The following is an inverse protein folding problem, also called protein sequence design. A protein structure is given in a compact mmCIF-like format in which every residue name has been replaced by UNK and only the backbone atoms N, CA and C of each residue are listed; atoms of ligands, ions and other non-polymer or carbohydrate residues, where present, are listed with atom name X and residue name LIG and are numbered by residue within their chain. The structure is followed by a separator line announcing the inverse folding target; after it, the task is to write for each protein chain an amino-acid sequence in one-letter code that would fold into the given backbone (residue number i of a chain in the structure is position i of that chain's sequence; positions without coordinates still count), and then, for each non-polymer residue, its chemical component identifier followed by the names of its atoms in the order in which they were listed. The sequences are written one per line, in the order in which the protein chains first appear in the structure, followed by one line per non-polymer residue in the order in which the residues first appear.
data_IF_425610361061
#
_entry.id   IF_425610361061
#
_cell.length_a   1.000
_cell.length_b   1.000
_cell.length_c   1.000
_cell.angle_alpha   90.00
_cell.angle_beta   90.00
_cell.angle_gamma   90.00
#
_symmetry.space_group_name_H-M   'P 1'
#
loop_
_entity.id
_entity.type
_entity.pdbx_description
1 polymer ?
#
# COMPACT_ATOMS: atom_id res chain seq x y z
N UNK A 1 -11.59 -2.60 19.19
CA UNK A 1 -12.58 -2.17 17.89
C UNK A 1 -14.15 -1.61 17.43
N UNK A 2 -14.72 -1.59 16.62
CA UNK A 2 -16.51 -0.85 16.29
C UNK A 2 -16.75 -1.68 15.44
N UNK A 3 -17.83 -2.43 15.06
CA UNK A 3 -18.88 -3.39 14.21
C UNK A 3 -19.74 -2.23 13.55
N UNK A 4 -19.58 -2.02 12.49
CA UNK A 4 -20.86 -1.27 11.79
C UNK A 4 -22.14 -1.97 10.58
N UNK A 5 -23.42 -2.15 11.66
CA UNK A 5 -23.96 -2.52 10.40
C UNK A 5 -24.59 -1.31 9.46
N UNK A 6 -24.27 -2.09 8.31
CA UNK A 6 -24.56 -0.99 7.19
C UNK A 6 -25.90 -1.31 6.44
N UNK A 7 -27.19 -0.72 6.92
CA UNK A 7 -28.33 -1.01 6.18
C UNK A 7 -28.60 -0.56 4.91
N UNK A 8 -27.50 0.52 4.49
CA UNK A 8 -27.52 1.06 2.88
C UNK A 8 -27.64 -0.10 1.97
N UNK A 9 -28.34 0.28 0.90
CA UNK A 9 -28.07 -0.59 -0.60
C UNK A 9 -26.83 -0.05 -0.76
N UNK A 10 -25.54 0.85 -0.51
CA UNK A 10 -24.87 1.10 -1.05
C UNK A 10 -24.10 -0.03 -1.10
N UNK A 11 -22.90 -0.17 -2.63
CA UNK A 11 -22.21 -1.37 -2.16
C UNK A 11 -20.82 -0.96 -1.69
N UNK A 12 -20.53 -1.67 -0.78
CA UNK A 12 -18.90 -1.77 -0.33
C UNK A 12 -17.68 -1.34 -1.15
N UNK A 13 -17.20 -0.34 -1.27
CA UNK A 13 -16.25 0.06 -2.32
C UNK A 13 -14.99 0.42 -1.33
N UNK A 14 -14.05 0.56 -2.15
CA UNK A 14 -12.27 0.66 -1.23
C UNK A 14 -12.35 2.34 -0.53
N UNK A 15 -13.14 3.18 -1.50
CA UNK A 15 -13.28 4.32 -1.12
C UNK A 15 -14.46 4.70 0.35
N UNK A 16 -15.40 3.79 0.34
CA UNK A 16 -16.24 3.76 1.13
C UNK A 16 -16.32 3.13 2.37
N UNK A 17 -15.22 2.16 2.31
CA UNK A 17 -14.47 1.25 3.58
C UNK A 17 -13.63 2.32 4.43
N UNK A 18 -12.93 3.33 3.47
CA UNK A 18 -11.81 4.29 3.65
C UNK A 18 -12.27 5.77 3.68
N UNK A 19 -13.15 6.23 3.37
CA UNK A 19 -13.80 7.82 3.55
C UNK A 19 -15.23 7.72 3.81
N UNK A 20 -16.09 6.27 3.65
CA UNK A 20 -17.27 6.88 3.97
C UNK A 20 -17.96 7.46 5.27
N UNK A 21 -18.12 8.29 5.59
CA UNK A 21 -18.27 8.78 7.05
C UNK A 21 -19.55 8.45 7.94
N UNK A 22 -20.17 7.97 7.37
CA UNK A 22 -21.31 7.52 8.03
C UNK A 22 -21.35 6.44 8.72
N UNK A 23 -21.87 6.59 10.17
CA UNK A 23 -21.92 5.30 11.10
C UNK A 23 -20.38 4.92 11.37
N UNK A 24 -19.47 5.92 11.33
CA UNK A 24 -18.09 5.37 11.43
C UNK A 24 -17.38 6.14 13.08
N UNK A 25 -16.46 5.54 13.55
CA UNK A 25 -15.82 6.36 14.55
C UNK A 25 -14.08 5.89 14.48
N UNK A 26 -13.76 7.08 13.16
CA UNK A 26 -12.40 6.72 12.64
C UNK A 26 -11.23 7.06 13.90
N UNK A 27 -11.56 7.18 15.03
CA UNK A 27 -9.93 7.12 16.26
C UNK A 27 -10.14 5.89 16.95
N UNK A 28 -11.12 4.71 16.62
CA UNK A 28 -10.78 3.51 16.99
C UNK A 28 -10.13 2.70 16.21
N UNK A 29 -9.28 1.99 16.37
CA UNK A 29 -8.03 0.93 15.97
C UNK A 29 -8.38 0.33 14.61
N UNK A 30 -9.65 -0.73 15.13
CA UNK A 30 -10.20 -1.43 14.04
C UNK A 30 -11.43 -0.90 13.92
N UNK A 31 -11.87 -0.92 12.49
CA UNK A 31 -13.39 -0.94 12.11
C UNK A 31 -13.79 -2.10 11.50
N UNK A 32 -15.20 -2.79 11.36
CA UNK A 32 -15.26 -3.78 10.63
C UNK A 32 -16.66 -3.13 10.60
N UNK A 33 -17.13 -3.29 8.90
CA UNK A 33 -17.45 -2.67 8.62
C UNK A 33 -18.86 -3.77 7.46
N UNK A 34 -19.95 -4.39 7.80
CA UNK A 34 -20.81 -5.41 7.40
C UNK A 34 -21.81 -4.21 6.60
N UNK A 35 -21.77 -4.63 5.08
CA UNK A 35 -23.16 -4.37 4.74
C UNK A 35 -24.15 -5.22 4.43
N UNK A 36 -25.56 -4.61 3.96
CA UNK A 36 -26.41 -5.91 3.86
C UNK A 36 -26.30 -6.54 2.90
N UNK A 37 -25.55 -6.79 2.04
CA UNK A 37 -25.35 -7.75 0.90
C UNK A 37 -23.88 -8.56 1.22
N UNK A 38 -23.79 -8.68 2.13
CA UNK A 38 -22.38 -9.60 3.40
C UNK A 38 -21.39 -9.00 2.51
N UNK A 39 -21.23 -7.73 2.42
CA UNK A 39 -19.55 -7.68 1.87
C UNK A 39 -19.25 -7.41 3.26
N UNK A 40 -17.66 -7.48 3.66
CA UNK A 40 -16.93 -6.94 4.68
C UNK A 40 -15.47 -6.19 4.37
N UNK A 41 -15.72 -4.80 5.28
CA UNK A 41 -14.66 -4.13 5.03
C UNK A 41 -13.86 -3.89 6.28
N UNK A 42 -12.66 -3.48 6.11
CA UNK A 42 -11.64 -3.43 7.11
C UNK A 42 -11.59 -1.98 7.16
N UNK A 43 -11.41 -0.91 8.13
CA UNK A 43 -10.96 0.30 7.91
C UNK A 43 -10.19 0.33 9.74
N UNK A 44 -8.61 0.42 9.28
CA UNK A 44 -7.88 0.74 10.33
C UNK A 44 -7.08 1.56 10.49
N UNK A 45 -6.84 2.25 11.92
CA UNK A 45 -5.93 3.65 12.14
C UNK A 45 -4.55 2.95 12.22
N UNK A 46 -3.40 3.90 11.66
CA UNK A 46 -2.31 2.83 11.26
C UNK A 46 -1.26 3.56 12.64
N UNK A 47 -1.86 4.51 13.54
CA UNK A 47 -1.10 5.11 14.37
C UNK A 47 -0.72 3.89 15.46
N UNK A 48 -1.23 3.40 16.01
CA UNK A 48 -1.46 2.71 16.69
C UNK A 48 -0.49 1.24 16.48
N UNK A 49 -0.87 0.48 15.44
CA UNK A 49 -0.18 -0.46 14.82
C UNK A 49 -0.22 -0.53 13.57
N UNK A 50 0.42 -2.05 12.74
CA UNK A 50 1.23 -1.91 11.57
C UNK A 50 -0.69 -2.93 10.69
N UNK A 51 -0.67 -3.11 9.74
CA UNK A 51 -1.46 -3.25 8.71
C UNK A 51 -1.57 -4.83 8.90
N UNK A 52 0.04 -5.69 9.10
CA UNK A 52 0.01 -6.70 8.88
C UNK A 52 -0.74 -7.91 10.21
N UNK A 53 -0.46 -7.33 11.56
CA UNK A 53 -0.81 -8.32 12.75
C UNK A 53 -2.42 -7.84 12.88
N UNK A 54 -2.68 -7.05 12.21
CA UNK A 54 -4.62 -6.90 12.42
C UNK A 54 -4.95 -7.88 11.30
N UNK A 55 -4.43 -7.63 10.09
CA UNK A 55 -5.01 -8.48 9.25
C UNK A 55 -4.76 -10.19 9.28
N UNK A 56 -3.59 -10.64 10.09
CA UNK A 56 -3.41 -12.14 10.78
C UNK A 56 -4.29 -12.10 11.41
N UNK A 57 -4.97 -11.30 12.88
CA UNK A 57 -6.45 -11.49 13.44
C UNK A 57 -7.37 -11.94 12.68
N UNK A 58 -7.38 -10.53 11.87
CA UNK A 58 -9.07 -10.53 10.77
C UNK A 58 -8.75 -11.84 10.16
N UNK A 59 -7.93 -12.42 9.61
CA UNK A 59 -7.69 -13.89 8.74
C UNK A 59 -8.39 -15.04 9.85
N UNK A 60 -7.27 -15.08 11.16
CA UNK A 60 -7.78 -15.79 11.91
C UNK A 60 -9.24 -16.14 12.57
N UNK A 61 -9.85 -15.09 12.80
CA UNK A 61 -11.30 -14.89 13.13
C UNK A 61 -12.10 -15.00 12.21
N UNK A 62 -11.77 -15.00 10.85
CA UNK A 62 -12.62 -15.14 9.62
C UNK A 62 -12.78 -16.20 9.06
N UNK A 63 -11.35 -17.42 9.52
CA UNK A 63 -11.36 -19.03 9.25
C UNK A 63 -12.17 -19.82 10.34
N UNK A 64 -12.20 -18.97 11.66
CA UNK A 64 -12.73 -19.41 12.63
C UNK A 64 -14.47 -19.50 12.46
N UNK A 65 -14.96 -18.31 12.21
CA UNK A 65 -16.52 -18.03 11.49
C UNK A 65 -16.89 -19.42 10.33
N UNK A 66 -15.68 -19.47 9.72
CA UNK A 66 -15.95 -20.40 8.55
C UNK A 66 -16.41 -21.85 9.44
N UNK A 67 -15.97 -22.24 9.97
CA UNK A 67 -16.33 -23.49 10.98
C UNK A 67 -18.00 -23.76 10.99
N UNK A 68 -18.45 -24.87 11.15
CA UNK A 68 -19.91 -25.31 11.39
C UNK A 68 -20.21 -24.55 12.82
N UNK A 69 -21.63 -23.55 12.78
CA UNK A 69 -21.85 -23.53 13.80
C UNK A 69 -22.09 -23.80 15.10
N UNK A 70 -22.10 -25.28 15.64
CA UNK A 70 -22.61 -26.00 16.17
C UNK A 70 -20.92 -26.14 17.12
N UNK A 71 -20.12 -25.98 16.20
CA UNK A 71 -18.32 -25.34 17.04
C UNK A 71 -18.65 -24.29 17.97
N UNK A 72 -19.61 -23.19 17.74
CA UNK A 72 -19.69 -22.26 18.13
C UNK A 72 -19.77 -22.10 19.70
N UNK A 73 -18.65 -21.59 20.38
CA UNK A 73 -19.43 -21.25 21.83
C UNK A 73 -20.30 -20.23 22.33
N UNK A 74 -21.65 -20.78 22.38
CA UNK A 74 -22.73 -19.85 22.31
C UNK A 74 -23.22 -19.67 23.77
N UNK A 75 -22.22 -18.94 24.44
CA UNK A 75 -22.27 -17.97 25.43
C UNK A 75 -23.08 -17.20 26.00
N UNK A 76 -24.97 -17.23 25.25
CA UNK A 76 -25.81 -17.16 25.22
C UNK A 76 -25.81 -15.73 24.75
N UNK A 77 -27.06 -14.81 24.82
CA UNK A 77 -27.33 -13.79 23.61
C UNK A 77 -26.41 -12.64 24.78
N UNK A 78 -25.91 -11.66 23.28
CA UNK A 78 -25.28 -10.53 23.85
C UNK A 78 -25.84 -9.55 24.91
N UNK A 79 -25.28 -9.15 25.49
CA UNK A 79 -26.03 -7.65 26.00
C UNK A 79 -25.45 -6.74 25.39
N UNK A 80 -26.22 -5.77 24.98
CA UNK A 80 -25.83 -4.33 24.57
C UNK A 80 -26.81 -3.17 25.34
N UNK A 81 -26.26 -2.17 25.59
CA UNK A 81 -26.68 -0.77 25.93
C UNK A 81 -26.29 -0.33 24.84
N UNK A 82 -27.58 0.50 24.47
CA UNK A 82 -27.63 1.64 23.62
C UNK A 82 -26.81 3.02 24.07
N UNK A 83 -25.50 3.77 23.48
CA UNK A 83 -25.47 5.22 24.10
C UNK A 83 -26.45 6.16 23.77
N UNK A 84 -26.70 7.17 24.21
CA UNK A 84 -27.15 8.15 24.03
C UNK A 84 -26.29 9.42 24.36
N UNK A 85 -26.74 10.33 23.33
CA UNK A 85 -25.81 11.66 22.73
C UNK A 85 -26.85 13.33 22.82
N UNK A 86 -26.76 14.22 23.69
CA UNK A 86 -26.99 15.53 24.12
C UNK A 86 -26.47 16.02 23.10
N UNK A 87 -26.64 16.35 21.59
CA UNK A 87 -25.73 17.40 21.07
C UNK A 87 -26.17 18.69 21.31
N UNK A 88 -24.84 19.56 21.73
CA UNK A 88 -25.73 21.11 21.22
C UNK A 88 -25.35 22.03 20.05
N UNK A 89 -25.88 22.88 19.67
CA UNK A 89 -25.46 23.67 18.69
C UNK A 89 -24.27 23.71 17.98
N UNK A 90 -22.90 23.64 18.51
CA UNK A 90 -21.87 24.07 18.05
C UNK A 90 -21.12 22.52 17.60
N UNK A 91 -21.78 21.11 18.54
CA UNK A 91 -21.30 20.14 17.91
C UNK A 91 -22.40 19.36 16.79
N UNK A 92 -22.91 20.20 16.69
CA UNK A 92 -24.21 20.20 15.51
C UNK A 92 -22.94 20.38 13.91
N UNK A 93 -22.83 21.59 14.24
CA UNK A 93 -22.04 22.81 13.24
C UNK A 93 -20.77 22.35 12.69
N UNK A 94 -19.58 21.26 13.92
CA UNK A 94 -18.83 21.07 13.47
C UNK A 94 -19.02 19.33 13.10
N UNK A 95 -20.24 18.76 13.29
CA UNK A 95 -20.15 17.36 12.86
C UNK A 95 -20.50 17.45 11.26
N UNK A 96 -21.27 18.91 10.98
CA UNK A 96 -21.47 18.69 9.14
C UNK A 96 -20.40 19.69 8.49
N UNK A 97 -19.54 20.50 9.13
CA UNK A 97 -18.33 20.85 8.56
C UNK A 97 -17.42 19.84 8.29
N UNK A 98 -17.20 19.24 9.34
CA UNK A 98 -16.52 17.59 9.25
C UNK A 98 -17.03 16.76 8.27
N UNK A 99 -18.25 16.61 8.08
CA UNK A 99 -18.77 15.60 7.09
C UNK A 99 -18.76 16.22 5.25
N UNK A 100 -18.59 17.80 5.21
CA UNK A 100 -18.49 18.44 4.38
C UNK A 100 -17.07 18.15 4.18
N UNK A 101 -16.00 17.84 4.77
CA UNK A 101 -14.38 18.57 4.95
C UNK A 101 -14.94 16.85 4.03
N UNK A 102 -14.93 16.12 4.48
CA UNK A 102 -14.45 14.68 4.17
C UNK A 102 -14.76 14.11 3.10
N UNK A 103 -16.26 14.84 2.36
CA UNK A 103 -17.04 14.36 1.80
C UNK A 103 -16.19 15.32 0.24
N UNK A 104 -15.86 16.47 0.35
CA UNK A 104 -14.65 16.89 -0.20
C UNK A 104 -13.50 16.25 -1.21
N UNK A 105 -12.91 15.87 0.46
CA UNK A 105 -11.76 14.75 -0.11
C UNK A 105 -12.30 13.84 -0.60
N UNK A 106 -13.05 13.20 -0.34
CA UNK A 106 -13.15 11.68 -0.82
C UNK A 106 -13.63 11.95 -2.41
N UNK A 107 -14.22 12.98 -2.49
CA UNK A 107 -14.79 13.53 -4.12
C UNK A 107 -13.18 13.42 -5.15
N UNK A 108 -12.25 14.46 -4.06
CA UNK A 108 -10.80 14.25 -4.96
C UNK A 108 -10.37 13.15 -5.23
N UNK A 109 -10.47 11.82 -4.40
CA UNK A 109 -9.59 10.64 -5.12
C UNK A 109 -10.44 9.67 -5.87
N UNK A 110 -9.79 8.91 -6.49
CA UNK A 110 -10.15 7.85 -7.80
C UNK A 110 -9.35 6.75 -7.17
N UNK A 111 -9.99 5.47 -7.53
CA UNK A 111 -9.84 4.09 -7.10
C UNK A 111 -9.73 2.90 -8.02
N UNK A 112 -9.23 2.37 -8.31
CA UNK A 112 -9.16 1.62 -9.76
C UNK A 112 -8.90 -0.15 -8.90
N UNK A 113 -9.02 -0.93 -8.94
CA UNK A 113 -8.95 -2.34 -8.76
C UNK A 113 -8.74 -3.41 -9.72
N UNK A 114 -8.18 -4.52 -9.95
CA UNK A 114 -7.74 -5.43 -10.67
C UNK A 114 -7.27 -6.93 -10.23
N UNK A 115 -7.33 -7.92 -10.85
CA UNK A 115 -6.92 -9.01 -10.57
C UNK A 115 -6.41 -9.93 -12.17
N UNK A 116 -4.83 -9.99 -11.89
CA UNK A 116 -4.36 -10.50 -12.58
C UNK A 116 -4.52 -11.97 -12.55
N UNK A 117 -5.35 -12.64 -12.90
CA UNK A 117 -5.13 -13.93 -12.84
C UNK A 117 -4.01 -14.99 -13.49
N UNK A 118 -3.62 -15.99 -13.03
CA UNK A 118 -2.09 -16.61 -13.83
C UNK A 118 -0.84 -16.58 -13.31
N UNK A 119 -1.03 -15.01 -12.40
CA UNK A 119 0.18 -14.56 -11.95
C UNK A 119 0.40 -14.45 -10.36
N UNK A 120 0.55 -15.67 -10.26
CA UNK A 120 0.91 -15.77 -8.42
C UNK A 120 2.28 -16.19 -7.98
N UNK A 121 1.79 -16.29 -6.99
CA UNK A 121 3.31 -16.67 -6.07
C UNK A 121 3.95 -18.26 -6.94
N UNK A 122 2.88 -18.84 -7.24
CA UNK A 122 3.48 -20.46 -7.91
C UNK A 122 3.65 -20.45 -9.27
N UNK A 123 3.74 -19.44 -10.13
CA UNK A 123 4.08 -19.28 -11.35
C UNK A 123 4.95 -18.82 -11.32
N UNK A 124 5.34 -17.59 -10.21
CA UNK A 124 7.16 -16.87 -9.88
C UNK A 124 8.00 -17.59 -9.49
N UNK A 125 7.65 -18.90 -8.55
CA UNK A 125 8.33 -19.94 -7.81
C UNK A 125 8.79 -20.15 -8.87
N UNK A 126 8.22 -21.26 -10.20
CA UNK A 126 8.75 -22.11 -11.02
C UNK A 126 9.68 -21.27 -12.06
N UNK A 127 9.69 -20.11 -12.14
CA UNK A 127 10.72 -18.97 -12.51
C UNK A 127 11.93 -18.67 -11.59
N UNK A 128 11.89 -19.23 -10.57
CA UNK A 128 12.66 -18.95 -9.51
C UNK A 128 13.05 -17.44 -9.18
N UNK A 129 11.50 -16.77 -9.22
CA UNK A 129 11.90 -15.04 -9.06
C UNK A 129 10.60 -15.05 -7.57
N UNK A 130 10.96 -14.00 -6.43
CA UNK A 130 10.43 -13.69 -5.63
C UNK A 130 9.08 -12.99 -6.21
N UNK A 131 8.23 -12.96 -5.62
CA UNK A 131 6.97 -12.36 -5.61
C UNK A 131 7.01 -11.04 -5.17
N UNK A 132 7.37 -10.57 -4.73
CA UNK A 132 7.59 -9.11 -4.01
C UNK A 132 8.36 -8.17 -4.95
N UNK A 133 9.74 -9.25 -5.32
CA UNK A 133 10.87 -8.41 -6.21
C UNK A 133 9.81 -8.50 -7.50
N UNK A 134 9.28 -9.49 -8.21
CA UNK A 134 9.22 -9.22 -9.36
C UNK A 134 8.25 -7.99 -9.75
N UNK A 135 6.98 -8.08 -8.58
CA UNK A 135 5.76 -6.58 -8.62
C UNK A 135 6.90 -5.33 -8.62
N UNK A 136 7.47 -5.27 -7.75
CA UNK A 136 8.66 -3.80 -7.45
C UNK A 136 9.07 -3.89 -8.45
N UNK A 137 9.92 -4.47 -9.49
CA UNK A 137 10.44 -4.05 -11.01
C UNK A 137 9.23 -3.79 -11.95
N UNK A 138 8.06 -4.62 -12.11
CA UNK A 138 7.22 -4.11 -12.97
C UNK A 138 6.34 -2.82 -12.15
N UNK A 139 6.81 -2.29 -11.18
CA UNK A 139 5.85 -1.05 -10.63
C UNK A 139 7.11 -0.21 -11.06
N UNK A 140 8.60 -0.53 -10.96
CA UNK A 140 9.35 0.67 -12.00
C UNK A 140 9.00 0.40 -13.14
N UNK A 141 8.74 -0.80 -13.74
CA UNK A 141 8.62 -0.52 -15.30
C UNK A 141 7.45 0.46 -15.55
N UNK A 142 6.76 0.22 -14.92
CA UNK A 142 5.37 1.16 -14.94
C UNK A 142 5.26 2.87 -14.60
N UNK A 143 5.94 3.26 -13.53
CA UNK A 143 6.68 3.90 -13.66
C UNK A 143 7.24 5.24 -14.51
N UNK A 144 8.77 4.55 -14.92
CA UNK A 144 8.98 4.91 -15.98
C UNK A 144 8.43 4.99 -17.26
N UNK A 145 7.37 4.29 -17.72
CA UNK A 145 7.03 4.40 -18.72
C UNK A 145 6.05 6.00 -18.48
N UNK A 146 5.26 5.91 -17.22
CA UNK A 146 4.04 6.98 -17.07
C UNK A 146 4.95 8.47 -17.01
N UNK A 147 6.23 8.62 -16.19
CA UNK A 147 6.85 9.69 -16.01
C UNK A 147 8.07 10.34 -17.07
N UNK A 148 8.66 9.43 -17.65
CA UNK A 148 9.65 9.01 -18.41
C UNK A 148 10.69 9.12 -17.97
N UNK A 149 10.50 9.22 -16.94
CA UNK A 149 12.32 9.11 -16.03
C UNK A 149 12.20 8.46 -14.63
N UNK A 150 12.60 8.45 -13.66
CA UNK A 150 12.89 7.86 -12.23
C UNK A 150 12.14 8.71 -11.05
N UNK A 151 10.87 8.25 -10.63
CA UNK A 151 10.85 8.96 -9.16
C UNK A 151 10.73 7.55 -8.18
N UNK A 152 10.53 7.87 -7.02
CA UNK A 152 10.50 7.32 -5.91
C UNK A 152 9.80 6.40 -6.29
N UNK A 153 9.82 5.10 -5.42
CA UNK A 153 9.15 3.80 -5.33
C UNK A 153 9.01 3.79 -3.78
N UNK A 154 8.11 3.96 -2.91
CA UNK A 154 8.19 3.73 -1.86
C UNK A 154 7.95 2.56 -1.39
N UNK A 155 8.31 1.57 -0.87
CA UNK A 155 8.08 0.01 -0.03
C UNK A 155 8.08 0.11 1.10
N UNK A 156 7.29 -0.58 1.87
CA UNK A 156 7.16 -1.18 3.86
C UNK A 156 8.18 -2.34 3.79
N UNK A 157 9.00 -1.58 5.05
CA UNK A 157 9.51 -2.84 5.15
C UNK A 157 9.63 -3.12 6.59
N UNK A 158 9.06 -4.05 7.38
CA UNK A 158 9.16 -4.42 8.33
C UNK A 158 10.53 -4.50 9.84
N UNK A 159 9.92 -3.90 10.72
CA UNK A 159 11.38 -3.44 11.96
C UNK A 159 10.88 -4.64 13.40
N UNK A 160 9.82 -5.44 13.11
CA UNK A 160 9.16 -6.16 14.23
C UNK A 160 10.12 -6.83 14.60
N UNK A 161 11.26 -7.24 14.06
CA UNK A 161 12.35 -8.04 15.02
C UNK A 161 13.51 -7.25 15.49
N UNK A 162 13.03 -6.10 15.89
CA UNK A 162 13.65 -4.63 16.77
C UNK A 162 12.95 -4.88 18.12
N UNK A 163 13.39 -4.53 18.95
CA UNK A 163 11.91 -3.36 20.02
C UNK A 163 11.46 -2.61 20.53
N UNK A 164 10.14 -2.82 19.87
CA UNK A 164 9.29 -2.01 19.17
C UNK A 164 9.24 -1.46 17.79
N UNK A 165 10.18 -2.11 17.00
CA UNK A 165 10.17 -2.00 15.68
C UNK A 165 8.41 -1.99 15.25
N UNK A 166 8.45 -0.81 14.24
CA UNK A 166 6.89 -1.09 13.35
C UNK A 166 7.53 -1.25 11.75
N UNK A 167 7.79 -0.11 11.32
CA UNK A 167 7.79 -0.44 9.66
C UNK A 167 8.91 0.96 9.47
N UNK A 168 9.69 0.55 8.54
CA UNK A 168 10.50 1.45 7.86
C UNK A 168 10.22 1.50 6.40
N UNK A 169 10.22 2.42 5.50
CA UNK A 169 10.24 2.34 3.89
C UNK A 169 11.47 2.27 3.20
N UNK A 170 11.76 1.76 2.21
CA UNK A 170 12.85 1.70 1.61
C UNK A 170 12.78 2.60 0.23
N UNK A 171 13.21 3.12 -0.70
CA UNK A 171 13.23 3.43 -1.91
C UNK A 171 13.67 1.78 -2.78
N UNK A 172 12.51 1.31 -3.58
CA UNK A 172 12.80 -0.18 -4.39
C UNK A 172 13.33 0.03 -5.84
N UNK A 173 13.36 1.51 -6.18
CA UNK A 173 14.21 1.72 -7.63
C UNK A 173 15.75 1.72 -7.30
N UNK A 174 16.25 0.36 -7.91
CA UNK A 174 17.76 0.58 -7.81
C UNK A 174 18.43 0.80 -9.54
N UNK A 175 19.76 1.17 -9.08
CA UNK A 175 20.75 1.18 -10.43
C UNK A 175 20.34 -0.13 -11.37
N UNK A 176 20.22 -1.29 -11.01
CA UNK A 176 20.26 -2.48 -11.34
C UNK A 176 18.54 -2.86 -12.46
N UNK A 177 17.63 -2.19 -11.89
CA UNK A 177 16.35 -2.19 -12.34
C UNK A 177 16.32 -0.43 -13.42
N UNK A 178 16.91 0.34 -13.12
CA UNK A 178 17.33 0.82 -14.01
C UNK A 178 17.67 0.90 -15.26
N UNK A 179 19.04 0.20 -15.23
CA UNK A 179 19.46 -0.73 -16.55
C UNK A 179 18.39 -1.31 -16.58
N UNK A 180 18.48 -2.56 -16.24
CA UNK A 180 16.89 -3.27 -17.42
C UNK A 180 15.91 -2.63 -17.62
N UNK A 181 15.14 -1.95 -17.23
CA UNK A 181 14.23 -1.32 -17.35
C UNK A 181 14.39 -0.22 -18.51
N UNK A 182 15.59 0.50 -18.33
CA UNK A 182 16.29 0.81 -19.65
C UNK A 182 15.94 0.28 -21.03
N UNK A 183 16.67 -0.98 -20.82
CA UNK A 183 16.90 -1.72 -21.93
C UNK A 183 15.58 -2.58 -22.68
N UNK A 184 14.98 -2.88 -21.52
CA UNK A 184 13.29 -3.70 -21.63
C UNK A 184 12.34 -2.78 -22.50
N UNK A 185 12.66 -1.11 -22.02
CA UNK A 185 11.61 -0.13 -22.81
C UNK A 185 12.22 -0.07 -24.02
N UNK A 186 13.42 0.07 -24.78
CA UNK A 186 13.60 0.02 -25.64
C UNK A 186 13.47 -0.47 -26.64
N UNK A 187 12.50 -2.20 -26.39
CA UNK A 187 12.70 -3.18 -27.14
C UNK A 187 13.58 -4.86 -27.04
N UNK A 188 14.52 -4.48 -26.71
CA UNK A 188 15.52 -5.20 -26.27
C UNK A 188 15.45 -6.65 -25.43
N UNK A 189 15.30 -7.64 -25.81
CA UNK A 189 14.67 -9.31 -25.31
C UNK A 189 16.00 -10.30 -25.43
N UNK A 190 17.12 -9.85 -25.61
CA UNK A 190 17.87 -10.72 -25.65
C UNK A 190 18.82 -10.90 -23.79
N UNK A 191 19.33 -12.55 -23.98
CA UNK A 191 19.75 -12.97 -22.93
C UNK A 191 20.84 -11.86 -22.20
N UNK A 192 21.54 -10.72 -22.59
CA UNK A 192 21.64 -9.63 -21.57
C UNK A 192 20.90 -8.89 -21.15
N UNK A 193 19.29 -8.71 -21.57
CA UNK A 193 18.47 -8.19 -20.68
C UNK A 193 17.86 -9.20 -19.72
N UNK A 194 17.93 -10.78 -19.91
CA UNK A 194 17.97 -11.25 -19.50
C UNK A 194 18.62 -11.73 -17.59
N UNK A 195 19.69 -10.89 -18.01
CA UNK A 195 20.96 -10.71 -17.15
C UNK A 195 20.54 -9.65 -15.84
N UNK A 196 20.33 -8.83 -16.72
CA UNK A 196 20.06 -7.20 -16.15
C UNK A 196 18.81 -7.42 -15.33
N UNK A 197 17.81 -8.04 -15.67
CA UNK A 197 16.37 -8.33 -15.12
C UNK A 197 16.55 -9.11 -13.69
N UNK A 198 17.61 -10.24 -13.81
CA UNK A 198 17.98 -11.31 -12.77
C UNK A 198 18.75 -10.08 -11.70
N UNK A 199 19.77 -8.88 -11.72
CA UNK A 199 20.22 -8.28 -11.10
C UNK A 199 19.48 -7.36 -10.64
N UNK A 200 18.40 -6.94 -11.56
CA UNK A 200 17.60 -6.10 -10.89
C UNK A 200 16.89 -6.45 -9.43
N UNK A 201 16.48 -7.95 -9.43
CA UNK A 201 15.47 -8.83 -8.45
C UNK A 201 16.70 -9.11 -7.62
N UNK A 202 17.98 -9.49 -7.78
CA UNK A 202 19.02 -9.82 -6.56
C UNK A 202 18.72 -8.21 -5.82
N UNK A 203 19.53 -6.90 -6.40
CA UNK A 203 19.32 -5.88 -6.14
C UNK A 203 18.25 -5.50 -5.12
N UNK A 204 16.85 -5.71 -5.51
CA UNK A 204 15.78 -5.20 -4.98
C UNK A 204 16.11 -6.59 -3.81
N UNK A 205 16.06 -7.79 -3.62
CA UNK A 205 16.07 -8.58 -2.52
C UNK A 205 17.26 -8.05 -1.59
N UNK A 206 19.11 -7.89 -1.88
CA UNK A 206 19.79 -7.47 -1.08
C UNK A 206 18.98 -5.93 -0.75
N UNK A 207 18.75 -5.19 -0.66
CA UNK A 207 18.24 -3.87 -0.39
C UNK A 207 16.77 -4.02 0.80
N UNK A 208 16.07 -4.75 0.76
CA UNK A 208 14.82 -5.21 1.46
C UNK A 208 15.92 -5.90 2.85
N UNK A 209 16.56 -6.74 2.42
CA UNK A 209 17.25 -7.92 3.70
C UNK A 209 18.45 -6.60 3.99
N UNK A 210 18.98 -5.48 3.75
CA UNK A 210 19.65 -5.01 4.54
C UNK A 210 18.81 -3.93 5.13
N UNK A 211 17.74 -2.99 4.85
CA UNK A 211 16.60 -2.39 5.27
C UNK A 211 16.08 -3.42 6.38
N UNK A 212 15.62 -4.77 6.32
CA UNK A 212 14.96 -5.49 7.45
C UNK A 212 16.04 -5.52 8.83
N UNK A 213 17.07 -5.80 8.27
CA UNK A 213 18.33 -5.73 9.02
C UNK A 213 18.44 -4.24 9.90
N UNK A 214 17.97 -3.30 9.72
CA UNK A 214 18.16 -1.84 10.36
C UNK A 214 19.23 -1.39 9.88
N UNK A 215 19.30 -1.24 8.81
CA UNK A 215 20.51 -1.02 7.91
C UNK A 215 20.18 0.30 6.53
N UNK A 216 18.27 0.30 6.64
CA UNK A 216 18.01 1.31 5.61
C UNK A 216 18.25 2.74 5.84
N UNK A 217 18.22 3.80 5.08
CA UNK A 217 18.38 5.34 5.49
C UNK A 217 17.17 6.14 5.57
N UNK A 218 16.46 5.66 5.08
CA UNK A 218 15.10 6.31 5.56
C UNK A 218 14.93 7.43 7.08
N UNK A 219 14.61 5.86 7.42
CA UNK A 219 14.12 6.57 9.47
C UNK A 219 16.14 6.93 9.73
N UNK A 220 16.91 6.62 9.13
CA UNK A 220 17.84 7.02 10.11
C UNK A 220 18.23 8.60 9.83
N UNK A 221 17.78 8.75 8.37
CA UNK A 221 18.08 10.55 7.94
C UNK A 221 16.29 11.53 8.67
N UNK A 222 15.69 10.90 9.02
CA UNK A 222 15.07 11.45 9.60
C UNK A 222 15.07 11.75 10.99
N UNK A 223 15.38 10.24 12.07
CA UNK A 223 15.69 10.80 12.82
C UNK A 223 17.11 11.93 12.92
N UNK A 224 18.13 12.28 12.04
CA UNK A 224 18.74 13.31 12.18
C UNK A 224 18.41 14.17 12.04
N UNK A 225 17.38 14.53 11.15
CA UNK A 225 16.33 15.76 10.93
C UNK A 225 15.71 16.11 11.77
N UNK A 226 15.11 15.05 12.84
CA UNK A 226 14.11 15.45 14.16
C UNK A 226 15.12 16.02 15.00
N UNK A 227 16.45 15.33 15.07
CA UNK A 227 17.43 15.78 15.76
C UNK A 227 18.36 17.53 15.71
N UNK A 228 17.88 17.59 14.54
CA UNK A 228 18.48 19.09 14.14
C UNK A 228 17.51 20.05 14.67
N UNK A 229 16.24 19.16 14.25
CA UNK A 229 15.23 20.50 14.71
C UNK A 229 15.25 20.64 15.94
N UNK A 230 15.69 19.99 17.03
CA UNK A 230 15.31 19.73 18.04
C UNK A 230 16.76 21.01 19.09
N UNK A 231 17.67 20.48 18.30
CA UNK A 231 18.79 21.38 19.03
C UNK A 231 19.06 22.66 18.37
N UNK A 232 18.19 23.59 17.76
CA UNK A 232 18.78 24.82 17.08
C UNK A 232 18.07 24.83 15.72
N UNK A 233 17.73 23.70 15.02
CA UNK A 233 17.91 23.91 14.00
C UNK A 233 18.71 24.37 12.63
N UNK A 234 17.97 24.88 11.85
CA UNK A 234 18.62 25.15 10.67
C UNK A 234 20.23 26.52 10.77
N UNK A 235 19.61 27.35 11.92
CA UNK A 235 20.57 28.52 11.96
C UNK A 235 21.77 27.76 12.69
N UNK A 236 22.01 26.86 13.69
CA UNK A 236 23.04 25.92 13.86
C UNK A 236 23.52 24.98 13.26
N UNK A 237 22.67 24.21 12.55
CA UNK A 237 23.26 23.28 11.07
C UNK A 237 22.96 23.65 10.01
N UNK A 238 23.77 24.20 9.39
CA UNK A 238 23.34 25.27 8.00
C UNK A 238 23.67 24.28 7.07
N UNK A 239 24.53 23.73 7.16
CA UNK A 239 25.20 22.54 6.00
C UNK A 239 24.26 20.46 6.28
N UNK A 240 23.94 20.70 7.39
CA UNK A 240 22.61 20.07 7.17
C UNK A 240 21.18 20.67 7.02
N UNK A 241 20.74 21.64 7.37
CA UNK A 241 19.93 22.08 6.63
C UNK A 241 20.06 21.88 5.10
N UNK A 242 20.73 22.59 4.57
CA UNK A 242 21.11 22.53 3.26
C UNK A 242 21.46 21.07 2.25
N UNK A 243 21.44 20.04 2.97
CA UNK A 243 21.45 18.51 2.97
C UNK A 243 19.88 18.15 2.51
N UNK A 244 18.97 18.45 3.78
CA UNK A 244 18.09 17.95 4.13
C UNK A 244 17.02 18.87 3.42
N UNK A 245 17.02 20.23 2.51
CA UNK A 245 16.39 20.75 1.77
C UNK A 245 16.76 20.66 0.40
N UNK A 246 17.30 19.61 0.12
CA UNK A 246 18.01 19.36 -1.27
C UNK A 246 17.22 18.84 -2.02
N UNK A 247 16.78 19.19 -3.28
CA UNK A 247 16.15 18.85 -4.67
C UNK A 247 16.05 17.31 -4.26
N UNK A 248 17.49 16.43 -4.69
CA UNK A 248 17.63 15.45 -4.47
C UNK A 248 16.89 14.33 -3.17
N UNK A 249 17.44 14.93 -1.70
CA UNK A 249 17.01 14.26 -0.63
C UNK A 249 15.18 14.73 -1.09
N UNK A 250 15.06 15.78 -1.45
CA UNK A 250 13.42 16.35 -1.48
C UNK A 250 12.53 14.99 -2.73
N UNK A 251 12.99 14.70 -3.81
CA UNK A 251 12.55 13.76 -4.84
C UNK A 251 12.75 12.52 -4.18
N UNK A 252 13.78 11.96 -2.97
CA UNK A 252 14.39 10.76 -2.66
C UNK A 252 12.39 10.37 -1.84
N UNK A 253 12.67 11.33 -0.77
CA UNK A 253 11.69 11.21 0.26
C UNK A 253 10.06 11.73 0.06
N UNK A 254 9.88 12.18 -1.30
CA UNK A 254 8.66 11.89 -2.17
C UNK A 254 8.50 11.09 -2.81
N UNK A 255 7.56 10.15 -2.19
CA UNK A 255 7.01 8.60 -3.27
C UNK A 255 6.24 9.12 -4.09
N UNK A 256 6.38 8.75 -5.58
CA UNK A 256 5.32 8.92 -6.83
C UNK A 256 4.34 7.49 -6.67
N UNK A 257 5.03 6.68 -6.15
CA UNK A 257 4.19 5.76 -6.17
C UNK A 257 4.46 5.05 -4.30
N UNK A 258 3.36 5.19 -3.62
CA UNK A 258 3.96 4.80 -2.28
C UNK A 258 2.54 3.02 -2.16
N UNK A 259 3.44 2.42 -1.73
CA UNK A 259 3.50 0.89 -2.08
C UNK A 259 2.93 0.42 -0.68
N UNK A 260 1.93 -1.03 -1.24
CA UNK A 260 1.81 -1.91 -0.01
C UNK A 260 1.52 -2.84 -0.03
N UNK A 261 1.81 -4.16 0.56
CA UNK A 261 2.11 -5.58 0.14
C UNK A 261 1.63 -6.12 0.78
N UNK A 262 0.41 -7.10 1.25
CA UNK A 262 -0.60 -7.73 2.12
C UNK A 262 -0.98 -9.03 1.72
N UNK A 263 0.14 -10.28 1.67
CA UNK A 263 -0.08 -11.34 0.36
C UNK A 263 -1.42 -12.15 1.47
N UNK A 264 -2.54 -11.09 1.87
CA UNK A 264 -3.75 -12.30 2.55
C UNK A 264 -4.58 -12.35 1.96
N UNK A 265 -5.02 -13.75 1.26
CA UNK A 265 -6.11 -14.30 0.33
C UNK A 265 -7.67 -13.70 0.65
N UNK A 266 -7.81 -13.39 1.95
CA UNK A 266 -8.89 -12.51 2.54
C UNK A 266 -8.77 -11.37 2.08
N UNK A 267 -7.96 -10.73 1.32
CA UNK A 267 -8.09 -8.95 0.93
C UNK A 267 -8.19 -9.18 -0.75
N UNK A 268 -9.85 -8.60 -0.97
CA UNK A 268 -10.39 -8.52 -2.51
C UNK A 268 -9.49 -7.43 -2.97
N UNK A 269 -9.63 -6.43 -1.91
CA UNK A 269 -8.88 -4.86 -2.09
C UNK A 269 -8.09 -4.69 -1.22
N UNK A 270 -7.54 -3.52 -1.36
CA UNK A 270 -6.85 -2.74 -0.14
C UNK A 270 -6.85 -1.55 -1.04
N UNK A 271 -7.10 -0.11 -0.35
CA UNK A 271 -6.71 1.36 -0.32
C UNK A 271 -6.25 1.93 0.56
N UNK A 272 -5.32 2.48 0.24
CA UNK A 272 -4.75 3.67 0.87
C UNK A 272 -4.74 4.80 0.50
N UNK A 273 -4.59 6.43 0.69
CA UNK A 273 -4.33 7.63 0.27
C UNK A 273 -2.83 7.85 -0.57
N UNK A 274 -2.82 8.20 -1.52
CA UNK A 274 -1.25 8.61 -1.98
C UNK A 274 -0.65 9.90 -0.72
N UNK A 275 0.50 9.57 -0.32
CA UNK A 275 1.22 10.20 0.40
C UNK A 275 1.79 11.49 0.10
N UNK A 276 2.09 11.38 -1.10
CA UNK A 276 2.33 13.23 -2.23
C UNK A 276 0.91 13.92 -2.90
N UNK A 277 1.25 14.89 -2.68
CA UNK A 277 0.18 15.55 -4.22
C UNK A 277 -0.07 15.17 -5.19
N UNK A 278 0.88 14.65 -6.08
CA UNK A 278 1.24 14.40 -7.00
C UNK A 278 1.46 12.45 -7.55
N UNK A 279 1.83 11.78 -6.29
CA UNK A 279 1.34 10.31 -6.12
C UNK A 279 0.36 9.74 -6.47
N UNK A 280 0.60 8.51 -6.00
CA UNK A 280 -0.37 7.49 -5.99
C UNK A 280 -0.21 6.21 -4.98
N UNK A 281 -1.48 5.91 -4.53
CA UNK A 281 -1.26 4.70 -3.42
C UNK A 281 -1.45 3.50 -4.21
N UNK A 282 -0.85 2.47 -4.18
CA UNK A 282 -0.45 1.27 -4.68
C UNK A 282 -0.26 -0.22 -3.78
N UNK A 283 -1.42 -0.62 -3.72
CA UNK A 283 -1.64 -2.42 -3.60
C UNK A 283 -1.14 -3.18 -4.25
N UNK A 284 -0.69 -3.98 -3.93
CA UNK A 284 -0.47 -5.02 -4.28
C UNK A 284 -0.01 -6.58 -3.69
N UNK A 285 -0.67 -7.84 -3.89
CA UNK A 285 -1.21 -8.68 -3.25
C UNK A 285 -1.36 -9.96 -3.86
N UNK A 286 -0.24 -10.79 -3.82
CA UNK A 286 0.34 -12.22 -4.39
C UNK A 286 -0.25 -13.18 -3.45
N UNK A 287 -0.96 -14.04 -4.09
CA UNK A 287 -1.59 -15.28 -3.69
C UNK A 287 -0.86 -15.90 -4.14
N UNK A 288 -1.63 -17.67 -4.47
CA UNK A 288 -0.66 -18.84 -4.66
C UNK A 288 -1.17 -18.52 -6.31
N UNK A 289 -2.22 -17.93 -6.77
CA UNK A 289 -2.73 -18.44 -8.73
C UNK A 289 -2.52 -16.84 -9.18
N UNK A 290 -3.45 -16.08 -8.14
CA UNK A 290 -3.19 -14.43 -8.96
C UNK A 290 -2.60 -13.64 -8.28
N UNK A 291 -2.36 -12.33 -8.50
CA UNK A 291 -2.01 -10.47 -8.25
C UNK A 291 -3.12 -9.86 -8.36
N UNK A 292 -3.10 -9.37 -7.06
CA UNK A 292 -4.56 -8.24 -6.75
C UNK A 292 -3.90 -7.18 -6.87
N UNK A 293 -4.52 -6.20 -7.54
CA UNK A 293 -4.13 -4.82 -7.51
C UNK A 293 -5.05 -3.92 -7.02
N UNK A 294 -4.55 -2.77 -6.41
CA UNK A 294 -5.28 -1.53 -6.33
C UNK A 294 -4.65 -0.32 -6.48
N UNK A 295 -4.78 1.09 -7.11
CA UNK A 295 -4.56 2.23 -6.62
C UNK A 295 -5.41 3.20 -6.65
N UNK A 296 -4.90 4.12 -6.10
CA UNK A 296 -5.72 5.09 -5.90
C UNK A 296 -4.95 6.49 -6.29
N UNK A 297 -5.81 7.57 -6.60
CA UNK A 297 -4.78 8.65 -7.17
C UNK A 297 -5.67 9.75 -6.96
N UNK A 298 -5.49 10.85 -6.89
CA UNK A 298 -5.76 12.11 -6.59
C UNK A 298 -6.55 12.06 -8.07
N UNK A 299 -7.80 12.93 -8.26
CA UNK A 299 -8.49 13.01 -9.25
C UNK A 299 -7.74 14.75 -10.27
N UNK A 300 -7.31 14.99 -9.32
CA UNK A 300 -5.55 16.30 -10.05
C UNK A 300 -4.46 15.90 -10.47
N UNK A 301 -4.67 14.09 -10.73
CA UNK A 301 -3.06 13.90 -11.15
C UNK A 301 -3.37 13.49 -12.72
N UNK A 302 -1.78 13.44 -13.39
CA UNK A 302 -1.74 14.03 -14.59
C UNK A 302 -2.80 12.26 -15.15
N UNK A 303 -2.69 10.87 -14.59
CA UNK A 303 -3.16 9.95 -14.64
C UNK A 303 -4.13 9.61 -13.76
N UNK A 304 -5.69 9.57 -14.12
CA UNK A 304 -6.35 8.49 -13.42
C UNK A 304 -5.94 7.57 -12.98
N UNK A 305 -7.15 6.96 -11.39
CA UNK A 305 -6.70 5.19 -11.34
C UNK A 305 -6.29 4.54 -11.87
N UNK A 306 -7.73 4.52 -13.08
CA UNK A 306 -7.90 3.47 -13.69
C UNK A 306 -6.78 3.51 -15.27
N UNK A 307 -6.44 4.79 -15.61
CA UNK A 307 -5.51 4.73 -16.58
C UNK A 307 -3.88 4.17 -16.15
N UNK A 308 -3.47 4.82 -14.89
CA UNK A 308 -2.47 4.32 -14.03
C UNK A 308 -2.56 2.26 -13.76
N UNK A 309 -3.88 2.43 -13.30
CA UNK A 309 -4.18 0.62 -13.14
C UNK A 309 -3.65 0.29 -14.85
N UNK A 310 -4.18 0.53 -15.73
CA UNK A 310 -3.97 0.08 -16.81
C UNK A 310 -2.72 -0.21 -17.26
N UNK A 311 -1.71 0.86 -17.07
CA UNK A 311 0.01 0.97 -17.20
C UNK A 311 0.53 -0.33 -16.40
N UNK A 312 0.14 -0.37 -14.88
CA UNK A 312 0.60 -1.00 -14.00
C UNK A 312 0.54 -2.52 -14.45
N UNK A 313 -0.84 -2.59 -14.96
CA UNK A 313 -0.84 -4.36 -15.23
C UNK A 313 0.09 -4.52 -16.64
N UNK A 314 -0.51 -3.88 -18.01
CA UNK A 314 0.43 -3.87 -18.92
C UNK A 314 1.70 -4.02 -18.91
N UNK A 315 2.63 -3.74 -17.62
CA UNK A 315 3.62 -3.58 -17.54
C UNK A 315 4.41 -5.09 -17.08
N UNK A 316 3.49 -5.57 -16.10
CA UNK A 316 3.56 -6.91 -15.10
C UNK A 316 3.16 -7.96 -16.10
N UNK A 317 2.11 -7.81 -17.05
CA UNK A 317 1.45 -8.53 -18.10
C UNK A 317 2.73 -8.86 -19.00
N UNK A 318 3.47 -7.55 -19.77
CA UNK A 318 4.44 -7.52 -20.62
C UNK A 318 6.21 -8.45 -20.07
N UNK A 319 6.06 -8.24 -18.73
CA UNK A 319 7.14 -8.74 -18.03
C UNK A 319 7.16 -10.78 -18.06
N UNK A 320 5.78 -10.75 -17.32
CA UNK A 320 5.80 -12.26 -16.82
C UNK A 320 5.45 -13.04 -18.29
N UNK A 321 4.70 -12.18 -19.41
CA UNK A 321 4.75 -12.86 -20.88
C UNK A 321 6.07 -13.13 -21.28
N UNK A 322 7.23 -12.17 -21.45
CA UNK A 322 8.63 -12.38 -21.87
C UNK A 322 9.20 -13.06 -21.02
N UNK A 323 9.37 -13.45 -19.79
CA UNK A 323 9.85 -14.47 -18.83
C UNK A 323 9.22 -15.56 -18.65
N UNK A 324 7.95 -15.87 -19.16
CA UNK A 324 7.49 -16.97 -19.60
C UNK A 324 8.10 -17.58 -21.00
N UNK A 325 8.19 -16.87 -21.95
CA UNK A 325 8.90 -17.04 -23.19
C UNK A 325 10.14 -17.46 -22.82
N UNK A 326 11.07 -16.90 -22.16
CA UNK A 326 12.31 -17.54 -22.20
C UNK A 326 12.84 -18.44 -21.17
N UNK A 327 11.81 -19.09 -20.42
CA UNK A 327 12.10 -20.40 -19.79
C UNK A 327 11.35 -21.65 -20.20
N UNK A 328 10.40 -21.70 -21.47
CA UNK A 328 10.58 -22.34 -22.65
C UNK A 328 11.30 -22.30 -23.91
N UNK A 329 12.28 -21.94 -23.85
CA UNK A 329 13.01 -21.92 -25.14
C UNK A 329 15.08 -22.47 -24.11
#
# INVERSE_FOLDING_TARGET
MVLTLQDSNQPLTAQSVLLGPQDRIFDKTTQVIISADAHVGFAFDRSQTDPYPLLKLTTAVVEHLSQPADQWDSKGKPHFQQLTWQLDHYTKEALSEAANKNAVIANRLGFASTTIQDLGSESLKKLNIAADAFSQVGLALAEYRATGGWRNISEPVSMHQFYQGRTTNMASVTLEAQRFITAFAAGQRDTAVKQLFDQAVAAHSDRMALTHNGLGIEHHLLGLQAMMAQNGGNAVFPDAAAFFHSAFLNQLVTAFFSTTSLPFEIIDSLAAVPTSTDGYGIYYGVSKAKLSLTVSAWKTNPFTAEELLTNVVDSLTALSGWLTAQSNN
#
